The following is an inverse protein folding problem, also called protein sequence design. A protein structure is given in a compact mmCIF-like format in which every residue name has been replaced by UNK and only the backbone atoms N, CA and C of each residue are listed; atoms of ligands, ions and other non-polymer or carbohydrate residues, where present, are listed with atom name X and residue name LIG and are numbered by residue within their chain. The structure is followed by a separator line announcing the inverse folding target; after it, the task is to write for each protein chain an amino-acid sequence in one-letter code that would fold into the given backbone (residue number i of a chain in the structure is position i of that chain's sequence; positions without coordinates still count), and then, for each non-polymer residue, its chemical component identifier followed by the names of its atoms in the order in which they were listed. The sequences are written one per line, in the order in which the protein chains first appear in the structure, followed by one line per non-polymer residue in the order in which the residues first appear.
data_IF_076500361983
#
_entry.id   IF_076500361983
#
_cell.length_a   1.000
_cell.length_b   1.000
_cell.length_c   1.000
_cell.angle_alpha   90.00
_cell.angle_beta   90.00
_cell.angle_gamma   90.00
#
_symmetry.space_group_name_H-M   'P 1'
#
loop_
_entity.id
_entity.type
_entity.pdbx_description
1 polymer ?
#
# COMPACT_ATOMS: atom_id res chain seq x y z
N UNK A 1 8.67 18.46 14.47
CA UNK A 1 7.89 17.17 15.05
C UNK A 1 8.00 16.08 14.27
N UNK A 2 8.00 14.67 14.20
CA UNK A 2 7.69 13.62 13.47
C UNK A 2 6.42 13.06 14.27
N UNK A 3 5.87 12.85 13.62
CA UNK A 3 4.59 11.71 14.15
C UNK A 3 4.63 10.46 13.67
N UNK A 4 4.49 9.50 14.43
CA UNK A 4 4.36 7.99 13.72
C UNK A 4 2.89 7.30 14.02
N UNK A 5 3.17 6.94 12.46
CA UNK A 5 1.51 5.98 12.47
C UNK A 5 2.04 4.74 12.60
N UNK A 6 0.77 4.05 13.49
CA UNK A 6 0.80 2.62 13.85
C UNK A 6 -0.08 2.16 13.41
N UNK A 7 0.22 1.30 12.09
CA UNK A 7 -1.33 0.49 11.24
C UNK A 7 -0.60 -1.15 11.19
N UNK A 8 -1.33 -1.82 10.91
CA UNK A 8 -1.23 -3.23 10.17
C UNK A 8 -0.59 -2.78 9.08
N UNK A 9 0.77 -3.96 8.75
CA UNK A 9 0.94 -3.61 7.58
C UNK A 9 0.30 -3.92 6.32
N UNK A 10 -0.89 -4.73 6.25
CA UNK A 10 -1.49 -4.93 4.96
C UNK A 10 -2.49 -3.50 4.96
N UNK A 11 -2.79 -2.70 5.76
CA UNK A 11 -3.09 -0.93 5.20
C UNK A 11 -1.55 -0.55 5.15
N UNK A 12 -0.48 -0.41 5.31
CA UNK A 12 0.65 0.06 4.71
C UNK A 12 0.83 -0.01 3.62
N UNK A 13 0.27 -1.54 2.81
CA UNK A 13 0.71 -2.30 1.51
C UNK A 13 -0.61 -1.15 0.58
N UNK A 14 -1.69 -1.25 1.41
CA UNK A 14 -2.78 -0.69 1.03
C UNK A 14 -2.75 1.19 0.83
N UNK A 15 -2.07 1.41 1.18
CA UNK A 15 -1.49 3.08 1.41
C UNK A 15 -0.61 3.68 -0.05
N UNK A 16 0.45 2.50 0.12
CA UNK A 16 1.45 2.33 -0.56
C UNK A 16 0.76 2.60 -2.31
N UNK A 17 0.03 0.96 -2.64
CA UNK A 17 -0.34 0.81 -3.44
C UNK A 17 -1.07 1.71 -4.36
N UNK A 18 -2.13 2.36 -3.67
CA UNK A 18 -2.79 3.54 -4.05
C UNK A 18 -2.11 4.73 -4.07
N UNK A 19 -0.99 5.31 -3.56
CA UNK A 19 -0.36 6.33 -3.68
C UNK A 19 0.09 6.22 -4.61
N UNK A 20 0.95 5.13 -5.15
CA UNK A 20 1.81 4.39 -6.35
C UNK A 20 1.36 4.96 -7.54
N UNK A 21 -0.15 4.58 -7.41
CA UNK A 21 -1.21 4.57 -8.39
C UNK A 21 -1.95 5.94 -9.04
N UNK A 22 -1.51 6.62 -8.22
CA UNK A 22 -2.25 8.25 -8.41
C UNK A 22 -1.46 8.93 -9.82
N UNK A 23 -2.37 9.19 -10.81
CA UNK A 23 -1.94 9.53 -12.16
C UNK A 23 -1.49 11.29 -11.56
N UNK A 24 -0.58 12.04 -12.02
CA UNK A 24 -0.03 13.28 -11.64
C UNK A 24 -1.32 14.37 -11.42
N UNK A 25 -2.26 13.73 -12.76
CA UNK A 25 -3.36 15.01 -13.12
C UNK A 25 -4.44 15.28 -11.77
N UNK A 26 -4.48 14.14 -11.15
CA UNK A 26 -4.90 13.75 -9.71
C UNK A 26 -4.53 14.38 -8.29
N UNK A 27 -3.85 14.65 -8.74
CA UNK A 27 -3.18 15.31 -7.26
C UNK A 27 -3.45 16.52 -7.22
N UNK A 28 -4.46 16.72 -5.92
CA UNK A 28 -5.04 18.24 -5.75
C UNK A 28 -4.65 19.45 -5.46
N UNK A 29 -3.36 19.50 -5.30
CA UNK A 29 -1.87 20.64 -5.64
C UNK A 29 -0.80 19.94 -6.26
N UNK A 30 -0.09 20.86 -6.70
CA UNK A 30 1.22 21.02 -7.49
C UNK A 30 2.33 20.45 -6.97
N UNK A 31 3.79 20.96 -6.95
CA UNK A 31 4.81 20.37 -6.35
C UNK A 31 4.79 20.04 -5.07
N UNK A 32 4.13 20.58 -4.16
CA UNK A 32 4.09 19.69 -2.58
C UNK A 32 3.78 18.33 -2.23
N UNK A 33 2.51 18.20 -2.79
CA UNK A 33 1.84 16.97 -2.36
C UNK A 33 3.06 16.22 -3.31
N UNK A 34 3.85 16.23 -4.68
CA UNK A 34 4.24 15.22 -4.88
C UNK A 34 5.61 14.76 -4.05
N UNK A 35 6.38 15.98 -3.97
CA UNK A 35 7.66 16.25 -3.26
C UNK A 35 7.21 15.15 -1.27
N UNK A 36 5.80 15.22 -1.06
CA UNK A 36 5.51 14.68 0.37
C UNK A 36 5.43 13.49 -0.17
N UNK A 37 4.81 13.03 -1.11
CA UNK A 37 4.73 11.60 -1.58
C UNK A 37 5.59 10.74 -1.88
N UNK A 38 6.52 11.13 -2.48
CA UNK A 38 7.59 11.21 -3.00
C UNK A 38 8.27 11.09 -1.36
N UNK A 39 8.69 10.87 -0.63
CA UNK A 39 9.16 10.94 1.22
C UNK A 39 8.69 10.50 1.68
N UNK A 40 7.29 10.17 1.88
CA UNK A 40 6.39 8.82 2.41
C UNK A 40 6.82 7.54 1.77
N UNK A 41 6.87 7.27 0.57
CA UNK A 41 6.77 5.90 -0.37
C UNK A 41 8.09 5.50 0.17
N UNK A 42 9.18 5.89 0.30
CA UNK A 42 10.41 5.21 0.78
C UNK A 42 9.87 4.09 1.93
N UNK A 43 9.68 4.80 3.28
CA UNK A 43 9.35 4.37 4.50
C UNK A 43 8.21 3.34 4.41
N UNK A 44 7.09 3.71 3.74
CA UNK A 44 5.80 3.03 3.47
C UNK A 44 6.56 1.43 2.56
N UNK A 45 7.63 1.71 1.50
CA UNK A 45 7.80 0.96 1.17
C UNK A 45 8.85 -0.17 1.58
N UNK A 46 9.91 0.23 2.82
CA UNK A 46 10.28 -0.78 3.72
C UNK A 46 9.36 -1.88 4.29
N UNK A 47 8.15 -1.23 4.44
CA UNK A 47 6.96 -2.33 5.52
C UNK A 47 6.37 -3.11 4.20
N UNK A 48 6.44 -2.94 3.30
CA UNK A 48 5.63 -3.64 2.13
C UNK A 48 6.23 -4.50 1.27
N UNK A 49 7.93 -4.82 1.64
CA UNK A 49 8.53 -5.56 0.40
C UNK A 49 8.30 -7.06 -0.29
N UNK A 50 7.56 -7.73 1.29
CA UNK A 50 6.89 -9.08 0.66
C UNK A 50 5.90 -8.96 -0.39
N UNK A 51 5.32 -7.59 -0.38
CA UNK A 51 4.09 -7.87 -1.17
C UNK A 51 4.27 -7.15 -2.79
N UNK A 52 5.45 -6.43 -2.26
CA UNK A 52 6.05 -5.76 -4.32
C UNK A 52 6.98 -7.11 -4.60
N UNK A 53 7.27 -8.31 -4.05
CA UNK A 53 8.28 -9.29 -4.52
C UNK A 53 6.70 -10.58 -5.14
N UNK A 54 5.86 -10.31 -4.77
CA UNK A 54 5.02 -10.99 -5.12
C UNK A 54 4.31 -10.49 -6.33
N UNK A 55 4.14 -9.37 -6.34
CA UNK A 55 3.88 -8.35 -7.87
C UNK A 55 4.83 -8.65 -8.31
N UNK A 56 6.10 -8.54 -8.10
CA UNK A 56 6.98 -8.57 -9.25
C UNK A 56 6.62 -10.18 -9.92
N UNK A 57 6.64 -11.04 -9.16
CA UNK A 57 6.51 -12.87 -9.82
C UNK A 57 5.42 -12.85 -10.69
N UNK A 58 4.42 -11.88 -10.23
CA UNK A 58 2.98 -12.30 -10.79
C UNK A 58 3.36 -11.43 -12.72
N UNK A 59 3.79 -10.14 -12.58
CA UNK A 59 4.51 -9.76 -13.90
C UNK A 59 5.47 -10.41 -14.93
N UNK A 60 6.43 -10.81 -13.72
CA UNK A 60 7.23 -12.04 -14.74
C UNK A 60 6.46 -12.99 -15.40
N UNK A 61 5.20 -13.96 -14.66
CA UNK A 61 4.76 -14.94 -15.30
C UNK A 61 4.18 -14.22 -16.11
N UNK A 62 3.40 -12.63 -16.26
CA UNK A 62 2.21 -12.48 -17.31
C UNK A 62 3.26 -12.45 -18.45
N UNK A 63 4.42 -11.57 -18.45
CA UNK A 63 5.56 -11.47 -19.37
C UNK A 63 5.89 -12.98 -20.15
N UNK A 64 6.30 -13.75 -19.36
CA UNK A 64 7.00 -15.24 -19.80
C UNK A 64 4.84 -15.61 -20.48
N UNK A 65 4.01 -15.76 -20.02
CA UNK A 65 2.76 -15.98 -20.99
C UNK A 65 3.20 -15.11 -22.45
N UNK A 66 2.76 -14.31 -22.43
CA UNK A 66 2.95 -13.34 -23.20
C UNK A 66 3.83 -13.82 -24.33
N UNK A 67 5.29 -13.80 -23.75
CA UNK A 67 5.75 -14.53 -25.20
C UNK A 67 6.04 -16.19 -25.38
N UNK A 68 4.76 -16.55 -24.77
CA UNK A 68 4.77 -18.42 -25.11
C UNK A 68 5.94 -19.06 -24.63
N UNK A 69 6.30 -18.68 -23.42
CA UNK A 69 7.38 -19.47 -23.17
C UNK A 69 7.03 -20.06 -22.03
N UNK A 70 5.96 -20.24 -21.89
CA UNK A 70 4.86 -21.10 -20.45
C UNK A 70 3.82 -21.64 -20.75
N UNK A 71 3.50 -22.68 -20.44
CA UNK A 71 2.27 -23.02 -21.49
C UNK A 71 1.01 -22.27 -19.95
N UNK A 72 -0.48 -22.95 -20.84
CA UNK A 72 -1.84 -22.03 -19.83
C UNK A 72 -1.77 -22.84 -18.82
N UNK A 73 -1.26 -24.15 -18.28
CA UNK A 73 -1.32 -24.60 -17.07
C UNK A 73 -0.22 -24.31 -16.03
N UNK A 74 1.00 -23.86 -16.91
CA UNK A 74 1.82 -23.41 -16.06
C UNK A 74 1.51 -22.15 -15.50
N UNK A 75 0.79 -21.23 -15.99
CA UNK A 75 0.58 -20.02 -15.66
C UNK A 75 -0.83 -20.14 -14.85
N UNK A 76 -1.79 -21.03 -14.79
CA UNK A 76 -2.51 -21.34 -13.91
C UNK A 76 -1.49 -21.88 -12.58
N UNK A 77 -0.97 -22.41 -13.10
CA UNK A 77 -0.02 -22.80 -11.18
C UNK A 77 0.48 -21.75 -10.58
N UNK A 78 1.25 -20.65 -11.51
CA UNK A 78 1.84 -20.20 -11.03
C UNK A 78 0.98 -18.74 -10.16
N UNK A 79 -0.10 -18.66 -10.87
CA UNK A 79 -0.95 -18.14 -10.18
C UNK A 79 -1.77 -18.00 -8.61
N UNK A 80 -2.19 -19.34 -9.12
CA UNK A 80 -2.73 -20.60 -7.63
C UNK A 80 -1.29 -20.37 -6.78
N UNK A 81 -0.30 -20.41 -6.98
CA UNK A 81 0.81 -20.20 -5.84
C UNK A 81 1.00 -19.22 -4.83
N UNK A 82 1.22 -18.27 -6.56
CA UNK A 82 1.37 -16.20 -6.02
C UNK A 82 0.41 -16.23 -4.75
N UNK A 83 -1.31 -16.42 -5.29
CA UNK A 83 -2.56 -16.18 -5.24
C UNK A 83 -2.14 -16.84 -3.28
N UNK A 84 -1.93 -18.06 -3.19
CA UNK A 84 -1.88 -18.64 -1.87
C UNK A 84 -0.67 -17.82 -1.19
N UNK A 85 0.47 -17.99 -1.30
CA UNK A 85 1.29 -17.02 -1.01
C UNK A 85 0.98 -15.70 0.09
N UNK A 86 0.48 -15.09 -0.84
CA UNK A 86 -0.48 -13.86 -0.27
C UNK A 86 -1.54 -14.22 0.46
N UNK A 87 -2.58 -15.10 0.09
CA UNK A 87 -3.38 -15.15 1.48
C UNK A 87 -2.28 -15.82 2.55
N UNK A 88 -1.36 -16.29 2.73
CA UNK A 88 -1.04 -17.30 3.77
C UNK A 88 0.01 -15.82 4.66
N UNK A 89 0.43 -15.00 3.82
CA UNK A 89 1.50 -13.71 4.17
C UNK A 89 0.21 -12.57 4.79
N UNK A 90 -0.83 -12.47 4.56
CA UNK A 90 -1.78 -11.76 4.82
C UNK A 90 -1.98 -11.59 5.92
N UNK A 91 -2.43 -13.63 7.14
CA UNK A 91 -2.77 -13.85 8.07
C UNK A 91 -1.67 -14.20 8.70
N UNK A 92 -0.05 -13.77 8.28
CA UNK A 92 0.83 -14.13 9.64
C UNK A 92 1.26 -12.37 9.81
N UNK A 93 2.18 -11.59 8.80
CA UNK A 93 2.48 -10.78 8.34
C UNK A 93 2.00 -9.60 7.84
N UNK A 94 0.49 -9.46 7.42
CA UNK A 94 0.28 -8.83 7.21
C UNK A 94 -0.90 -8.12 8.48
N UNK A 95 -0.86 -8.59 9.10
CA UNK A 95 -1.62 -8.07 10.72
C UNK A 95 -0.49 -7.49 11.71
N UNK A 96 0.44 -7.90 11.18
CA UNK A 96 1.83 -7.17 12.08
C UNK A 96 1.79 -5.72 12.06
N UNK A 97 1.96 -5.03 13.44
CA UNK A 97 1.38 -2.90 13.61
C UNK A 97 2.86 -2.65 13.24
N UNK A 98 3.37 -2.16 12.09
CA UNK A 98 4.43 -0.96 11.81
C UNK A 98 4.22 -0.23 11.71
N UNK A 99 5.40 0.91 12.42
CA UNK A 99 5.73 2.25 12.34
C UNK A 99 5.76 2.78 11.17
N UNK A 100 5.12 3.79 10.24
CA UNK A 100 5.25 4.96 9.43
C UNK A 100 5.68 5.87 10.62
N UNK A 101 6.69 6.36 10.27
CA UNK A 101 7.67 7.76 10.86
C UNK A 101 7.17 9.07 9.61
N UNK A 102 6.73 9.75 10.12
CA UNK A 102 6.70 10.70 9.25
C UNK A 102 7.00 12.19 9.62
N UNK A 103 6.89 13.22 8.75
CA UNK A 103 7.31 14.30 9.34
C UNK A 103 5.79 15.46 9.15
N UNK A 104 6.04 16.46 10.40
CA UNK A 104 4.52 17.37 10.43
C UNK A 104 3.99 17.41 8.85
N UNK A 105 4.56 17.76 8.05
CA UNK A 105 3.79 17.91 7.08
C UNK A 105 3.88 16.63 6.02
N UNK A 106 4.62 15.63 6.24
CA UNK A 106 3.94 14.01 5.68
C UNK A 106 2.69 13.49 6.15
N UNK A 107 2.55 14.46 7.52
CA UNK A 107 1.28 13.58 8.08
C UNK A 107 0.45 14.07 7.61
N UNK A 108 0.81 15.52 7.73
CA UNK A 108 -0.84 16.28 7.07
C UNK A 108 -1.07 16.23 5.84
N UNK A 109 0.05 15.77 4.96
CA UNK A 109 -0.21 15.02 3.45
C UNK A 109 -1.30 13.93 3.18
N UNK A 110 -0.58 12.90 4.54
CA UNK A 110 -1.09 11.64 4.27
C UNK A 110 -2.52 11.78 4.76
N UNK A 111 -3.05 12.35 5.75
CA UNK A 111 -4.40 12.81 6.49
C UNK A 111 -4.88 13.65 5.87
N UNK A 112 -4.71 14.43 4.71
CA UNK A 112 -4.95 15.23 3.86
C UNK A 112 -6.08 13.82 2.32
N UNK A 113 -5.22 12.95 2.21
CA UNK A 113 -5.47 12.30 0.99
C UNK A 113 -6.43 11.32 1.76
N UNK A 114 -6.02 10.71 2.83
CA UNK A 114 -7.11 9.41 3.99
C UNK A 114 -8.30 10.66 3.58
N UNK A 115 -8.28 11.64 4.16
CA UNK A 115 -9.59 12.46 4.48
C UNK A 115 -10.29 13.29 2.42
N UNK A 116 -9.87 12.97 1.82
CA UNK A 116 -10.00 12.95 0.65
C UNK A 116 -11.62 12.49 0.07
N UNK A 117 -12.54 13.04 -0.38
CA UNK A 117 -14.01 12.33 -0.38
C UNK A 117 -13.67 10.52 -1.37
N UNK A 118 -13.75 10.02 -0.14
CA UNK A 118 -13.50 8.54 -1.16
C UNK A 118 -12.52 7.86 -1.40
N UNK A 119 -11.40 8.36 -1.22
CA UNK A 119 -9.59 8.30 -1.11
C UNK A 119 -9.83 7.16 -0.06
N UNK A 120 -10.08 7.52 1.17
CA UNK A 120 -9.45 6.75 2.44
C UNK A 120 -10.36 5.31 2.32
N UNK A 121 -11.50 5.47 1.93
CA UNK A 121 -12.05 4.04 1.34
C UNK A 121 -11.60 3.07 0.59
N UNK A 122 -10.64 3.52 -0.31
CA UNK A 122 -9.98 2.74 -1.01
C UNK A 122 -8.81 2.18 -0.43
N UNK A 123 -8.34 2.56 0.38
CA UNK A 123 -7.30 1.42 1.39
C UNK A 123 -7.55 0.73 2.27
N UNK A 124 -9.11 0.33 2.40
CA UNK A 124 -9.66 -0.52 3.13
C UNK A 124 -10.90 -1.24 2.85
N UNK A 125 -11.16 -2.37 2.72
CA UNK A 125 -12.11 -3.48 2.63
C UNK A 125 -13.51 -3.02 2.89
N UNK A 126 -13.26 -2.50 4.28
CA UNK A 126 -14.64 -2.32 5.22
C UNK A 126 -14.42 -1.27 6.29
N UNK A 127 -15.79 -0.90 6.60
CA UNK A 127 -16.08 -0.01 7.19
C UNK A 127 -15.19 -0.16 8.59
N UNK A 128 -14.92 -1.29 9.37
CA UNK A 128 -14.37 -1.64 10.34
C UNK A 128 -12.80 -0.98 10.04
N UNK A 129 -12.36 -1.48 8.76
CA UNK A 129 -10.90 -1.58 8.88
C UNK A 129 -10.68 0.31 8.48
N UNK A 130 -11.57 0.47 7.92
CA UNK A 130 -11.77 2.20 8.12
C UNK A 130 -11.89 3.08 9.42
N UNK A 131 -12.58 2.57 9.87
CA UNK A 131 -12.61 2.75 11.72
C UNK A 131 -10.96 2.53 12.28
N UNK A 132 -10.68 1.49 12.03
CA UNK A 132 -8.97 1.35 12.40
C UNK A 132 -8.37 2.09 12.28
N UNK A 133 -8.34 2.75 10.61
CA UNK A 133 -7.32 3.61 10.22
C UNK A 133 -7.63 4.70 10.77
N UNK A 134 -8.85 4.88 11.07
CA UNK A 134 -9.19 6.81 11.54
C UNK A 134 -8.94 6.77 13.23
N UNK A 135 -8.92 5.80 13.90
CA UNK A 135 -8.14 5.79 14.88
C UNK A 135 -6.69 5.86 14.58
N UNK A 136 -6.27 5.32 13.89
CA UNK A 136 -4.47 5.77 13.97
C UNK A 136 -3.60 6.77 13.09
N UNK A 137 -4.74 7.46 12.83
CA UNK A 137 -4.31 9.08 12.08
C UNK A 137 -4.26 9.74 13.45
N UNK A 138 -6.09 9.27 14.37
CA UNK A 138 -6.36 9.83 15.33
C UNK A 138 -5.18 9.88 16.52
N UNK A 139 -4.75 8.78 16.68
CA UNK A 139 -3.83 8.60 17.86
C UNK A 139 -2.60 9.53 17.38
N UNK A 140 -2.11 9.19 15.95
CA UNK A 140 -0.55 9.70 15.67
C UNK A 140 -0.43 11.28 15.39
N UNK A 141 -1.89 12.01 15.56
CA UNK A 141 -2.06 13.34 15.23
C UNK A 141 -2.09 14.04 16.59
N UNK A 142 -1.93 13.16 17.87
CA UNK A 142 -1.78 13.84 19.13
C UNK A 142 -0.18 14.30 19.52
#
# INVERSE_FOLDING_TARGET
MSKTLKIRRVFAWAIYDNLKRIPPKDYPTTGEIKSTISDVLPDLKGHVVEYIKKIELATELSEKAAGKEITEDQVKEGVDKINEEWRNYNKEGGNDIVEVYLDDEGFKTLKAQFDREGWGKKWVANIDEFGELLEAFAEAGK
#
